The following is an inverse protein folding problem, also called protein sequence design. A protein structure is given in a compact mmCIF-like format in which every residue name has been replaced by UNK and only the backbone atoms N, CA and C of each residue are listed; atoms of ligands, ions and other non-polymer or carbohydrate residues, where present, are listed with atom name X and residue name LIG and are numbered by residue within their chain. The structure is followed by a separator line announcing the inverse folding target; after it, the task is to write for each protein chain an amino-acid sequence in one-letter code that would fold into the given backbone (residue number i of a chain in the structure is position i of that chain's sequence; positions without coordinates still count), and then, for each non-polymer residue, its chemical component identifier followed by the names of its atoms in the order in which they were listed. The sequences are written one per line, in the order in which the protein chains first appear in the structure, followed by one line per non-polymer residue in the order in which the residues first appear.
data_IF_530816296193
#
_entry.id   IF_530816296193
#
_cell.length_a   1.000
_cell.length_b   1.000
_cell.length_c   1.000
_cell.angle_alpha   90.00
_cell.angle_beta   90.00
_cell.angle_gamma   90.00
#
_symmetry.space_group_name_H-M   'P 1'
#
loop_
_entity.id
_entity.type
_entity.pdbx_description
1 polymer ?
#
# COMPACT_ATOMS: atom_id res chain seq x y z
N UNK A 1 24.95 20.80 3.49
CA UNK A 1 25.53 20.90 2.14
C UNK A 1 25.64 19.31 2.04
N UNK A 2 26.28 18.46 2.92
CA UNK A 2 26.30 16.80 2.74
C UNK A 2 25.46 16.09 3.49
N UNK A 3 24.88 16.36 4.69
CA UNK A 3 23.66 15.68 4.83
C UNK A 3 22.52 15.87 4.09
N UNK A 4 22.28 16.88 2.91
CA UNK A 4 20.94 16.82 2.16
C UNK A 4 21.23 15.97 1.14
N UNK A 5 22.19 15.67 0.49
CA UNK A 5 21.90 14.47 -0.59
C UNK A 5 22.36 13.04 0.16
N UNK A 6 22.12 13.20 1.41
CA UNK A 6 22.04 11.45 1.67
C UNK A 6 20.36 11.35 2.04
N UNK A 7 19.61 12.33 2.64
CA UNK A 7 18.60 12.50 2.51
C UNK A 7 17.88 12.23 1.13
N UNK A 8 18.23 12.59 0.08
CA UNK A 8 17.98 12.74 -1.35
C UNK A 8 17.77 11.28 -1.58
N UNK A 9 19.23 10.65 -1.22
CA UNK A 9 19.05 9.43 -2.33
C UNK A 9 18.21 8.59 -1.41
N UNK A 10 18.10 8.80 -0.26
CA UNK A 10 17.41 7.46 1.00
C UNK A 10 15.93 7.94 0.33
N UNK A 11 15.21 8.95 -0.10
CA UNK A 11 14.33 9.24 -0.73
C UNK A 11 14.19 8.45 -2.17
N UNK A 12 15.04 8.66 -3.13
CA UNK A 12 14.81 8.05 -4.47
C UNK A 12 14.91 6.52 -4.48
N UNK A 13 15.57 5.82 -3.57
CA UNK A 13 15.75 4.26 -3.24
C UNK A 13 14.04 3.98 -2.64
N UNK A 14 13.41 4.83 -1.76
CA UNK A 14 12.27 4.34 -1.44
C UNK A 14 11.29 4.39 -2.47
N UNK A 15 11.07 5.48 -2.95
CA UNK A 15 10.46 5.53 -4.56
C UNK A 15 10.48 4.22 -5.51
N UNK A 16 11.58 4.36 -5.89
CA UNK A 16 12.47 2.82 -6.58
C UNK A 16 11.37 1.72 -5.91
N UNK A 17 12.08 1.13 -4.63
CA UNK A 17 11.15 0.50 -4.20
C UNK A 17 9.54 0.31 -4.19
N UNK A 18 9.26 1.52 -4.00
CA UNK A 18 7.28 1.58 -4.08
C UNK A 18 7.11 1.52 -5.14
N UNK A 19 7.71 1.87 -6.60
CA UNK A 19 7.32 1.40 -8.09
C UNK A 19 7.56 0.40 -8.50
N UNK A 20 8.56 -1.04 -7.93
CA UNK A 20 9.10 -2.40 -8.31
C UNK A 20 7.93 -2.92 -7.64
N UNK A 21 7.32 -2.42 -5.85
CA UNK A 21 6.65 -2.82 -5.63
C UNK A 21 4.94 -2.97 -5.83
N UNK A 22 4.76 -2.08 -6.79
CA UNK A 22 3.73 -1.94 -7.16
C UNK A 22 3.34 -2.12 -8.41
N UNK A 23 4.40 -2.22 -9.42
CA UNK A 23 4.50 -3.87 -10.32
C UNK A 23 4.37 -4.99 -10.11
N UNK A 24 4.71 -4.99 -8.74
CA UNK A 24 3.98 -7.38 -8.34
C UNK A 24 3.18 -6.64 -8.07
N UNK A 25 1.93 -5.70 -7.71
CA UNK A 25 1.01 -5.29 -6.95
C UNK A 25 0.63 -5.15 -5.96
N UNK A 26 1.74 -5.55 -5.07
CA UNK A 26 1.85 -5.80 -3.71
C UNK A 26 1.83 -4.28 -2.90
N UNK A 27 0.52 -4.49 -2.24
CA UNK A 27 0.15 -3.34 -1.25
C UNK A 27 0.70 -2.89 0.00
N UNK A 28 1.24 -2.27 0.42
CA UNK A 28 1.96 -1.88 1.53
C UNK A 28 1.33 -0.88 2.85
N UNK A 29 0.89 -1.64 3.88
CA UNK A 29 -0.08 -1.28 4.82
C UNK A 29 0.17 0.26 5.27
N UNK A 30 1.55 0.68 5.47
CA UNK A 30 1.79 2.12 5.94
C UNK A 30 1.48 2.72 4.89
N UNK A 31 1.60 2.44 3.46
CA UNK A 31 1.15 3.61 2.28
C UNK A 31 -0.67 3.51 2.15
N UNK A 32 -0.94 2.37 2.73
CA UNK A 32 -2.39 2.43 2.93
C UNK A 32 -2.96 3.32 4.46
N UNK A 33 -2.96 2.91 5.04
CA UNK A 33 -2.65 3.99 6.35
C UNK A 33 -2.55 5.65 6.31
N UNK A 34 -1.28 5.92 5.27
CA UNK A 34 -0.84 7.00 5.08
C UNK A 34 -1.66 7.41 3.81
N UNK A 35 -2.60 6.64 3.42
CA UNK A 35 -4.05 7.47 2.34
C UNK A 35 -4.70 7.61 2.64
N UNK A 36 -5.35 6.50 3.68
CA UNK A 36 -6.48 6.84 4.50
C UNK A 36 -6.80 8.20 5.31
N UNK A 37 -5.08 8.45 6.37
CA UNK A 37 -5.07 9.53 6.99
C UNK A 37 -4.93 10.79 6.03
N UNK A 38 -4.82 10.67 4.67
CA UNK A 38 -4.66 11.59 4.00
C UNK A 38 -5.82 12.44 3.13
N UNK A 39 -6.53 11.40 3.26
CA UNK A 39 -8.08 11.26 2.01
C UNK A 39 -9.15 11.12 2.48
N UNK A 40 -9.22 10.83 4.08
CA UNK A 40 -10.84 10.01 4.59
C UNK A 40 -9.91 10.23 5.62
N UNK A 41 -9.56 11.46 6.30
CA UNK A 41 -9.30 11.70 8.05
C UNK A 41 -10.25 11.09 8.87
N UNK A 42 -11.47 11.40 8.73
CA UNK A 42 -12.62 11.17 9.20
C UNK A 42 -12.89 9.30 9.60
N UNK A 43 -11.77 8.45 8.66
CA UNK A 43 -11.69 7.06 8.75
C UNK A 43 -10.94 6.45 9.59
N UNK A 44 -11.18 5.54 10.47
CA UNK A 44 -10.06 4.33 11.34
C UNK A 44 -9.26 4.08 10.28
N UNK A 45 -7.90 3.80 10.14
CA UNK A 45 -7.53 2.93 8.98
C UNK A 45 -8.04 1.35 9.72
N UNK A 46 -8.41 0.34 8.75
CA UNK A 46 -8.80 -1.09 8.99
C UNK A 46 -7.53 -1.51 9.66
N UNK A 47 -7.41 -2.85 10.59
CA UNK A 47 -6.64 -3.73 10.88
C UNK A 47 -5.20 -3.73 9.71
N UNK A 48 -4.17 -4.46 10.09
CA UNK A 48 -3.26 -5.37 9.17
C UNK A 48 -3.89 -6.19 8.49
N UNK A 49 -4.31 -7.45 9.71
CA UNK A 49 -5.17 -8.47 8.99
C UNK A 49 -6.01 -8.28 8.48
N UNK A 50 -7.06 -7.11 8.12
CA UNK A 50 -8.57 -6.94 7.39
C UNK A 50 -7.82 -6.21 6.42
N UNK A 51 -6.79 -5.72 6.09
CA UNK A 51 -6.22 -5.07 5.10
C UNK A 51 -5.30 -6.26 4.51
N UNK A 52 -5.05 -7.11 5.00
CA UNK A 52 -4.26 -8.44 4.05
C UNK A 52 -5.41 -9.59 3.52
N UNK A 53 -6.47 -9.72 4.21
CA UNK A 53 -7.41 -10.31 3.91
C UNK A 53 -8.50 -9.65 2.69
N UNK A 54 -8.76 -8.11 2.71
CA UNK A 54 -9.13 -7.35 1.33
C UNK A 54 -8.14 -7.96 0.19
N UNK A 55 -6.48 -7.46 0.47
CA UNK A 55 -5.87 -7.26 -0.54
C UNK A 55 -6.38 -9.47 -1.29
N UNK A 56 -5.80 -10.47 -0.60
CA UNK A 56 -6.39 -11.83 -0.81
C UNK A 56 -7.38 -11.91 -1.16
N UNK A 57 -8.68 -11.00 -0.79
CA UNK A 57 -9.84 -11.03 -1.66
C UNK A 57 -9.92 -10.57 -2.83
N UNK A 58 -9.47 -9.29 -3.11
CA UNK A 58 -9.53 -9.06 -4.19
C UNK A 58 -8.59 -9.86 -5.19
N UNK A 59 -7.86 -10.43 -4.96
CA UNK A 59 -6.76 -11.05 -5.58
C UNK A 59 -7.21 -12.59 -5.93
N UNK A 60 -7.66 -13.60 -4.91
CA UNK A 60 -8.05 -14.70 -5.00
C UNK A 60 -9.68 -14.85 -5.07
N UNK A 61 -10.29 -14.02 -5.09
CA UNK A 61 -11.88 -13.65 -4.64
C UNK A 61 -12.03 -14.74 -3.31
N UNK A 62 -13.04 -13.82 -2.31
CA UNK A 62 -13.23 -14.11 -1.13
C UNK A 62 -14.18 -15.24 -1.57
N UNK A 63 -14.15 -16.91 -1.12
CA UNK A 63 -14.81 -17.64 -1.63
C UNK A 63 -15.71 -18.05 -2.95
N UNK A 64 -14.85 -18.34 -4.22
CA UNK A 64 -15.57 -18.81 -5.31
C UNK A 64 -16.56 -18.46 -6.36
N UNK A 65 -16.68 -17.42 -5.80
CA UNK A 65 -18.13 -16.31 -5.96
C UNK A 65 -17.29 -15.11 -7.18
N UNK A 66 -16.83 -15.95 -8.31
CA UNK A 66 -17.02 -14.71 -9.35
C UNK A 66 -18.41 -14.87 -9.94
N UNK A 67 -18.92 -13.78 -9.41
CA UNK A 67 -20.08 -13.29 -10.37
C UNK A 67 -19.76 -12.04 -11.20
N UNK A 68 -19.65 -13.30 -12.49
CA UNK A 68 -19.39 -12.87 -13.81
C UNK A 68 -21.40 -11.80 -13.63
N UNK A 69 -21.09 -11.17 -14.49
CA UNK A 69 -22.99 -10.53 -15.03
C UNK A 69 -23.74 -11.39 -14.50
#
# INVERSE_FOLDING_TARGET
MLFDFGKKAVTASKYLGDTLRLMVGIHSYENYVNHIKKTHPDKEPMTYEEFFKTCQDSRYGSNGNVRCC
#
